data_IF_772106228776
#
_entry.id   IF_772106228776
#
_cell.length_a   1.000
_cell.length_b   1.000
_cell.length_c   1.000
_cell.angle_alpha   90.00
_cell.angle_beta   90.00
_cell.angle_gamma   90.00
#
_symmetry.space_group_name_H-M   'P 1'
#
loop_
_entity.id
_entity.type
_entity.pdbx_description
1 polymer ?
#
# COMPACT_ATOMS: atom_id res chain seq x y z
N UNK A 1 -12.97 7.42 -47.03
CA UNK A 1 -11.80 7.22 -45.99
C UNK A 1 -11.66 8.00 -44.87
N UNK A 2 -12.23 7.86 -44.04
CA UNK A 2 -12.53 9.01 -43.01
C UNK A 2 -11.29 8.45 -41.74
N UNK A 3 -10.43 9.45 -41.19
CA UNK A 3 -9.21 9.60 -40.74
C UNK A 3 -9.73 10.00 -39.24
N UNK A 4 -10.16 9.02 -38.67
CA UNK A 4 -10.67 9.36 -36.77
C UNK A 4 -9.34 9.35 -36.39
N UNK A 5 -8.92 10.91 -36.18
CA UNK A 5 -7.69 11.26 -35.59
C UNK A 5 -8.20 10.91 -34.02
N UNK A 6 -7.75 10.01 -33.66
CA UNK A 6 -7.56 9.78 -31.97
C UNK A 6 -7.10 10.58 -31.54
N UNK A 7 -7.82 11.64 -30.56
CA UNK A 7 -7.39 12.69 -29.76
C UNK A 7 -6.70 12.23 -28.51
N UNK A 8 -5.73 12.04 -28.06
CA UNK A 8 -4.93 12.04 -26.96
C UNK A 8 -6.31 11.96 -25.80
N UNK A 9 -6.35 10.74 -25.50
CA UNK A 9 -7.19 10.89 -24.14
C UNK A 9 -6.89 10.72 -22.61
N UNK A 10 -6.72 12.38 -22.62
CA UNK A 10 -5.51 12.65 -20.92
C UNK A 10 -6.29 12.23 -20.50
N UNK A 11 -7.49 11.91 -20.02
CA UNK A 11 -8.14 11.43 -19.06
C UNK A 11 -8.26 9.87 -18.48
N UNK A 12 -7.32 8.97 -19.50
CA UNK A 12 -7.02 7.43 -19.39
C UNK A 12 -6.39 7.49 -18.18
N UNK A 13 -5.15 8.72 -18.14
CA UNK A 13 -4.04 8.29 -17.19
C UNK A 13 -4.27 8.51 -15.93
N UNK A 14 -5.05 9.87 -15.92
CA UNK A 14 -5.44 10.18 -14.76
C UNK A 14 -6.56 9.59 -13.54
N UNK A 15 -7.18 8.92 -14.77
CA UNK A 15 -8.32 7.66 -14.20
C UNK A 15 -7.22 6.47 -13.51
N UNK A 16 -6.73 6.01 -14.11
CA UNK A 16 -5.67 4.54 -13.70
C UNK A 16 -4.95 5.02 -12.26
N UNK A 17 -4.60 6.45 -12.77
CA UNK A 17 -3.71 6.66 -11.56
C UNK A 17 -4.64 6.81 -9.44
N UNK A 18 -5.73 7.36 -9.75
CA UNK A 18 -6.57 7.69 -9.10
C UNK A 18 -7.09 6.08 -8.58
N UNK A 19 -7.27 5.26 -9.29
CA UNK A 19 -7.66 4.07 -9.43
C UNK A 19 -6.46 3.07 -8.87
N UNK A 20 -5.67 3.22 -8.61
CA UNK A 20 -4.50 2.93 -7.81
C UNK A 20 -4.35 3.48 -6.47
N UNK A 21 -4.36 4.47 -6.52
CA UNK A 21 -4.46 5.18 -5.28
C UNK A 21 -5.63 4.98 -3.83
N UNK A 22 -6.99 4.51 -4.52
CA UNK A 22 -8.21 4.15 -3.88
C UNK A 22 -7.94 2.85 -3.76
N UNK A 23 -7.84 1.89 -4.55
CA UNK A 23 -6.99 0.70 -4.30
C UNK A 23 -6.23 0.19 -3.16
N UNK A 24 -4.87 1.45 -3.48
CA UNK A 24 -3.65 1.04 -1.87
C UNK A 24 -4.32 1.68 -0.97
N UNK A 25 -5.03 2.80 -0.62
CA UNK A 25 -5.96 3.49 0.37
C UNK A 25 -6.49 2.26 0.96
N UNK A 26 -7.86 1.14 -0.08
CA UNK A 26 -8.19 0.27 0.82
C UNK A 26 -7.98 -0.75 1.09
N UNK A 27 -6.50 -1.55 0.79
CA UNK A 27 -5.41 -1.86 0.77
C UNK A 27 -4.99 -1.75 2.50
N UNK A 28 -4.41 -1.10 2.68
CA UNK A 28 -3.70 -0.21 3.75
C UNK A 28 -4.55 -0.21 4.78
N UNK A 29 -5.85 0.67 4.73
CA UNK A 29 -7.21 0.17 5.45
C UNK A 29 -7.62 -0.98 6.07
N UNK A 30 -7.54 -1.95 5.22
CA UNK A 30 -7.82 -3.63 5.43
C UNK A 30 -6.75 -4.69 6.17
N UNK A 31 -5.35 -3.36 6.05
CA UNK A 31 -4.01 -3.83 6.54
C UNK A 31 -4.26 -3.71 8.49
N UNK A 32 -4.87 -2.32 8.43
CA UNK A 32 -5.35 -1.43 9.83
C UNK A 32 -6.46 -2.53 10.37
N UNK A 33 -7.28 -3.16 9.75
CA UNK A 33 -8.62 -3.78 10.68
C UNK A 33 -7.82 -4.78 11.04
N UNK A 34 -7.34 -5.65 9.85
CA UNK A 34 -6.54 -7.17 10.39
C UNK A 34 -5.32 -7.19 11.29
N UNK A 35 -4.31 -6.41 11.10
CA UNK A 35 -3.79 -5.83 12.40
C UNK A 35 -4.56 -5.40 13.67
N UNK A 36 -5.65 -4.85 13.56
CA UNK A 36 -6.04 -4.56 15.14
C UNK A 36 -6.65 -5.66 15.78
N UNK A 37 -7.29 -6.92 14.82
CA UNK A 37 -7.67 -7.80 15.58
C UNK A 37 -6.57 -8.81 15.84
N UNK A 38 -5.41 -8.48 14.94
CA UNK A 38 -4.51 -10.02 15.96
C UNK A 38 -3.78 -8.95 16.99
N UNK A 39 -3.24 -7.80 16.68
CA UNK A 39 -2.93 -6.98 18.19
C UNK A 39 -3.66 -7.38 19.82
N UNK A 40 -5.28 -7.71 19.14
CA UNK A 40 -6.11 -7.84 20.44
C UNK A 40 -6.15 -9.92 20.64
N UNK A 41 -5.84 -10.55 19.62
CA UNK A 41 -5.56 -11.52 19.88
C UNK A 41 -4.78 -11.65 20.49
N UNK A 42 -3.43 -11.19 20.29
CA UNK A 42 -2.04 -12.25 20.71
C UNK A 42 -1.45 -11.59 21.62
N UNK A 43 -1.58 -10.39 22.14
CA UNK A 43 -0.99 -9.89 23.68
C UNK A 43 -1.11 -10.53 24.69
N UNK A 44 -1.77 -11.79 24.67
CA UNK A 44 -1.38 -12.70 25.97
C UNK A 44 -0.37 -14.01 25.71
N UNK A 45 -0.76 -14.01 24.60
CA UNK A 45 0.58 -14.98 24.39
C UNK A 45 1.95 -14.89 23.72
N UNK A 46 2.10 -13.12 23.33
CA UNK A 46 3.17 -12.39 22.85
C UNK A 46 2.93 -11.14 23.27
N UNK A 47 3.39 -10.53 23.87
CA UNK A 47 3.18 -9.08 25.06
C UNK A 47 4.20 -8.07 24.08
N UNK A 48 5.29 -8.82 23.00
CA UNK A 48 5.77 -7.71 22.66
C UNK A 48 5.94 -8.34 21.29
N UNK A 49 6.09 -7.76 19.94
CA UNK A 49 6.92 -8.21 19.07
C UNK A 49 8.39 -7.62 18.37
N UNK A 50 9.04 -7.95 17.62
CA UNK A 50 10.53 -7.49 17.10
C UNK A 50 10.10 -7.11 16.07
N UNK A 51 10.60 -5.57 15.60
CA UNK A 51 10.45 -5.11 14.30
C UNK A 51 12.04 -5.24 13.24
N UNK A 52 12.11 -5.97 12.52
CA UNK A 52 13.60 -5.95 11.77
C UNK A 52 14.77 -6.21 12.99
N UNK A 53 14.16 -6.68 14.30
CA UNK A 53 15.47 -7.41 15.48
C UNK A 53 15.76 -6.24 16.09
N UNK A 54 15.14 -4.93 15.98
CA UNK A 54 16.26 -3.88 16.03
C UNK A 54 15.15 -2.75 16.67
N UNK A 55 13.81 -3.12 17.04
CA UNK A 55 13.09 -2.15 17.32
C UNK A 55 11.83 -3.04 18.05
N UNK A 56 11.39 -3.10 19.90
CA UNK A 56 10.65 -4.09 20.22
C UNK A 56 8.91 -2.83 20.11
N UNK A 57 8.49 -3.66 19.90
CA UNK A 57 6.64 -2.79 20.16
C UNK A 57 6.18 -3.63 21.17
N UNK A 58 5.28 -2.81 21.74
CA UNK A 58 4.02 -3.78 22.66
C UNK A 58 2.89 -4.35 21.75
N UNK A 59 2.69 -5.29 21.79
CA UNK A 59 1.47 -6.00 21.15
C UNK A 59 0.34 -5.64 21.24
N UNK A 60 0.05 -4.31 21.72
CA UNK A 60 -1.25 -3.60 21.06
C UNK A 60 -2.14 -3.51 20.31
N UNK A 61 -3.37 -3.80 20.54
CA UNK A 61 -4.35 -3.47 18.53
C UNK A 61 -4.08 -2.08 17.91
N UNK A 62 -3.37 -1.42 18.54
CA UNK A 62 -3.08 -0.04 17.50
C UNK A 62 -1.95 -0.14 17.45
N UNK A 63 -0.91 -0.65 18.35
CA UNK A 63 0.54 -0.61 17.40
C UNK A 63 0.70 -1.61 16.47
N UNK A 64 -0.19 -3.14 16.21
CA UNK A 64 -0.13 -3.96 15.15
C UNK A 64 -0.75 -3.33 14.06
N UNK A 65 -1.99 -2.53 14.27
CA UNK A 65 -2.91 -2.06 13.13
C UNK A 65 -2.05 -1.25 12.59
N UNK A 66 -1.47 0.02 13.65
CA UNK A 66 -0.37 0.83 12.35
C UNK A 66 0.71 0.36 11.83
N UNK A 67 1.58 -0.80 12.71
CA UNK A 67 2.48 -1.82 11.71
C UNK A 67 1.96 -1.72 10.41
N UNK A 68 0.74 -2.72 10.54
CA UNK A 68 0.44 -3.08 9.24
C UNK A 68 0.18 -2.36 8.44
N UNK A 69 -0.64 -1.09 8.75
CA UNK A 69 -0.91 -0.16 7.65
C UNK A 69 0.32 0.65 7.34
N UNK A 70 1.52 0.71 8.11
CA UNK A 70 2.63 1.54 7.26
C UNK A 70 3.41 0.17 7.01
N UNK A 71 3.27 -1.07 7.17
CA UNK A 71 3.79 -1.63 5.88
C UNK A 71 3.36 -1.64 4.88
N UNK A 72 1.96 -1.90 4.87
CA UNK A 72 1.19 -2.00 3.64
C UNK A 72 1.56 -0.82 2.53
N UNK A 73 1.59 0.28 3.12
CA UNK A 73 1.72 1.80 2.45
C UNK A 73 3.25 2.10 2.35
N UNK A 74 4.04 1.71 2.84
CA UNK A 74 5.59 1.51 2.11
C UNK A 74 6.01 0.54 1.05
N UNK A 75 5.27 -0.96 1.42
CA UNK A 75 4.66 -1.86 -0.17
C UNK A 75 4.71 -1.51 -1.05
N UNK A 76 3.24 -0.33 -1.22
CA UNK A 76 2.18 -0.26 -2.42
C UNK A 76 2.89 0.78 -2.66
N UNK A 77 3.70 2.14 -2.09
CA UNK A 77 4.20 3.03 -2.77
C UNK A 77 5.76 2.51 -2.84
N UNK A 78 6.17 1.41 -2.87
CA UNK A 78 7.67 0.88 -3.18
C UNK A 78 7.03 0.58 -4.81
N UNK A 79 6.22 -0.54 -5.01
CA UNK A 79 5.40 -0.52 -6.39
C UNK A 79 5.15 0.47 -7.17
N UNK A 80 4.44 1.15 -6.47
CA UNK A 80 4.42 2.82 -7.10
C UNK A 80 5.47 3.32 -8.02
N UNK A 81 6.44 3.48 -7.20
CA UNK A 81 7.93 3.96 -7.51
C UNK A 81 8.35 2.69 -8.36
N UNK A 82 8.34 1.76 -8.06
CA UNK A 82 9.10 0.71 -8.94
C UNK A 82 8.81 0.62 -10.52
N UNK A 83 7.41 0.98 -10.61
CA UNK A 83 6.50 0.97 -12.09
C UNK A 83 6.92 2.24 -12.30
N UNK A 84 6.55 3.16 -11.96
CA UNK A 84 7.09 4.42 -12.70
C UNK A 84 8.56 4.52 -12.65
N UNK A 85 9.39 4.19 -12.18
CA UNK A 85 10.93 3.81 -12.69
C UNK A 85 11.01 2.92 -14.13
N UNK A 86 10.25 1.81 -14.18
CA UNK A 86 10.47 0.66 -15.01
C UNK A 86 10.05 1.23 -16.13
N UNK A 87 9.00 2.12 -16.18
CA UNK A 87 7.94 2.86 -17.25
C UNK A 87 8.94 3.75 -18.16
N UNK A 88 9.91 4.53 -17.63
CA UNK A 88 10.77 5.90 -17.76
C UNK A 88 12.04 4.98 -18.86
N UNK A 89 12.44 3.97 -18.51
CA UNK A 89 13.18 2.91 -19.34
C UNK A 89 12.56 2.56 -20.78
N UNK A 90 11.52 1.64 -20.42
CA UNK A 90 10.62 1.50 -21.38
C UNK A 90 10.56 2.06 -22.62
N UNK A 91 10.02 3.90 -22.09
CA UNK A 91 10.42 4.48 -23.04
C UNK A 91 11.25 5.22 -23.60
N UNK A 92 12.28 4.81 -23.16
CA UNK A 92 13.54 5.39 -24.37
C UNK A 92 14.00 4.48 -24.69
#
# INVERSE_FOLDING_TARGET
MNDVAHEPRDGDSQTGRRLLLVLGGIVVLLAGVVGFFVGSNSAESSPTFEVFSTLVLPTTPVSVALYGMLLAGVVMGGFFVAVEFASRYDDA
#
